data_IF_863627521178
#
_entry.id   IF_863627521178
#
_cell.length_a   1.000
_cell.length_b   1.000
_cell.length_c   1.000
_cell.angle_alpha   90.00
_cell.angle_beta   90.00
_cell.angle_gamma   90.00
#
_symmetry.space_group_name_H-M   'P 1'
#
loop_
_entity.id
_entity.type
_entity.pdbx_description
1 polymer ?
#
# COMPACT_ATOMS: atom_id res chain seq x y z
N UNK A 1 -6.37 -24.20 0.82
CA UNK A 1 -7.79 -24.58 1.86
C UNK A 1 -8.37 -26.15 1.37
N UNK A 2 -8.44 -26.40 0.14
CA UNK A 2 -8.83 -27.52 -0.64
C UNK A 2 -7.82 -28.67 0.13
N UNK A 3 -6.54 -28.68 0.02
CA UNK A 3 -5.38 -29.74 0.38
C UNK A 3 -5.58 -30.30 1.67
N UNK A 4 -5.70 -28.45 1.95
CA UNK A 4 -5.81 -29.09 3.68
C UNK A 4 -6.92 -29.52 4.29
N UNK A 5 -8.59 -29.09 3.52
CA UNK A 5 -9.53 -30.28 3.55
C UNK A 5 -9.65 -31.70 3.28
N UNK A 6 -8.59 -32.17 2.17
CA UNK A 6 -8.26 -33.42 1.68
C UNK A 6 -7.39 -34.67 2.74
N UNK A 7 -6.23 -33.40 3.11
CA UNK A 7 -5.44 -33.93 4.32
C UNK A 7 -6.07 -34.42 5.77
N UNK A 8 -6.75 -33.04 5.96
CA UNK A 8 -7.76 -33.82 7.41
C UNK A 8 -8.65 -35.09 6.96
N UNK A 9 -9.40 -35.11 5.89
CA UNK A 9 -10.49 -36.33 5.89
C UNK A 9 -9.94 -37.36 5.56
N UNK A 10 -8.93 -37.22 4.84
CA UNK A 10 -8.30 -38.75 4.62
C UNK A 10 -7.21 -38.85 4.76
N UNK A 11 -6.58 -38.37 5.53
CA UNK A 11 -4.96 -38.81 6.31
C UNK A 11 -4.76 -38.65 7.18
N UNK A 12 -6.11 -38.05 8.09
CA UNK A 12 -6.03 -37.94 9.62
C UNK A 12 -7.03 -39.08 10.20
N UNK A 13 -7.61 -39.87 9.40
CA UNK A 13 -8.74 -40.99 10.17
C UNK A 13 -7.68 -41.81 10.40
N UNK A 14 -8.59 -42.75 11.10
CA UNK A 14 -7.93 -44.06 11.33
C UNK A 14 -8.12 -45.50 10.72
N UNK A 15 -7.49 -46.49 10.20
CA UNK A 15 -8.02 -47.50 9.11
C UNK A 15 -9.04 -48.30 10.34
N UNK A 16 -10.26 -48.84 9.24
CA UNK A 16 -11.32 -49.62 9.86
C UNK A 16 -11.72 -50.96 9.26
N UNK A 17 -11.72 -52.11 10.16
CA UNK A 17 -11.55 -53.01 9.72
C UNK A 17 -13.26 -52.99 8.89
N UNK A 18 -13.83 -52.71 8.59
CA UNK A 18 -15.47 -52.54 7.92
C UNK A 18 -15.68 -51.35 7.46
N UNK A 19 -15.59 -50.26 6.16
CA UNK A 19 -16.54 -49.37 5.85
C UNK A 19 -17.35 -49.01 5.80
N UNK A 20 -18.09 -49.97 6.06
CA UNK A 20 -19.86 -49.77 6.42
C UNK A 20 -20.38 -50.09 7.31
N UNK A 21 -19.92 -50.14 8.56
CA UNK A 21 -20.24 -50.33 9.52
C UNK A 21 -20.49 -48.11 10.02
N UNK A 22 -21.17 -48.37 10.53
CA UNK A 22 -22.48 -47.02 10.82
C UNK A 22 -22.70 -46.23 9.54
N UNK A 23 -23.17 -46.80 8.47
CA UNK A 23 -23.60 -45.90 7.36
C UNK A 23 -24.44 -45.05 7.89
N UNK A 24 -25.53 -44.63 8.35
CA UNK A 24 -26.56 -43.87 8.81
C UNK A 24 -25.77 -42.38 9.35
N UNK A 25 -24.78 -43.07 10.32
CA UNK A 25 -23.84 -41.96 10.80
C UNK A 25 -24.86 -41.71 12.33
N UNK A 26 -24.21 -40.55 12.89
CA UNK A 26 -24.80 -40.34 14.02
C UNK A 26 -26.02 -38.86 13.82
N UNK A 27 -26.84 -38.35 13.81
CA UNK A 27 -27.73 -37.23 13.78
C UNK A 27 -27.81 -36.55 14.74
N UNK A 28 -27.98 -35.00 14.76
CA UNK A 28 -27.71 -34.02 15.56
C UNK A 28 -26.15 -33.94 16.39
N UNK A 29 -26.77 -32.82 17.40
CA UNK A 29 -25.13 -32.08 18.18
C UNK A 29 -25.02 -32.12 19.35
N UNK A 30 -26.00 -32.94 20.36
CA UNK A 30 -25.78 -33.29 21.01
C UNK A 30 -25.51 -34.95 21.24
N UNK A 31 -25.07 -35.36 22.29
CA UNK A 31 -24.66 -37.40 22.63
C UNK A 31 -26.13 -37.25 24.04
N UNK A 32 -26.73 -38.35 24.27
CA UNK A 32 -27.59 -38.76 25.35
C UNK A 32 -26.86 -37.85 26.94
N UNK A 33 -25.53 -38.02 26.74
CA UNK A 33 -24.83 -37.44 28.07
C UNK A 33 -24.52 -36.14 28.09
N UNK A 34 -25.28 -35.11 27.22
CA UNK A 34 -25.30 -33.30 26.85
C UNK A 34 -24.19 -33.48 26.25
N UNK A 35 -23.33 -33.80 25.78
CA UNK A 35 -21.48 -33.53 25.50
C UNK A 35 -21.91 -33.56 23.47
N UNK A 36 -21.66 -32.47 23.28
CA UNK A 36 -21.48 -32.17 21.39
C UNK A 36 -20.64 -33.45 20.82
N UNK A 37 -21.12 -33.60 19.64
CA UNK A 37 -20.62 -34.20 18.61
C UNK A 37 -19.96 -33.65 17.88
N UNK A 38 -18.86 -33.14 18.18
CA UNK A 38 -17.73 -32.49 17.37
C UNK A 38 -17.20 -32.52 16.00
N UNK A 39 -17.80 -33.81 15.48
CA UNK A 39 -17.47 -34.19 13.73
C UNK A 39 -18.50 -33.65 13.09
N UNK A 40 -19.70 -33.70 13.51
CA UNK A 40 -20.83 -32.98 12.60
C UNK A 40 -20.55 -31.54 12.76
N UNK A 41 -20.14 -30.50 13.62
CA UNK A 41 -19.37 -29.37 13.42
C UNK A 41 -18.51 -28.86 12.87
N UNK A 42 -17.81 -30.10 12.93
CA UNK A 42 -16.42 -29.57 12.14
C UNK A 42 -16.60 -29.95 10.59
N UNK A 43 -17.77 -30.58 10.43
CA UNK A 43 -17.68 -31.01 8.56
C UNK A 43 -18.44 -30.00 8.23
N UNK A 44 -19.34 -29.36 9.34
CA UNK A 44 -19.84 -28.28 8.30
C UNK A 44 -19.40 -27.03 8.26
N UNK A 45 -18.43 -26.78 9.62
CA UNK A 45 -17.22 -25.59 9.59
C UNK A 45 -16.65 -25.62 8.38
N UNK A 46 -15.76 -26.78 7.78
CA UNK A 46 -14.90 -27.59 6.69
C UNK A 46 -15.60 -26.83 5.61
N UNK A 47 -16.56 -27.16 5.54
CA UNK A 47 -17.40 -27.16 4.01
C UNK A 47 -17.89 -25.42 3.68
N UNK A 48 -17.86 -24.85 4.65
CA UNK A 48 -18.96 -23.33 5.20
C UNK A 48 -17.74 -22.42 4.24
N UNK A 49 -16.12 -22.04 4.31
CA UNK A 49 -15.34 -21.52 2.98
C UNK A 49 -15.33 -22.13 1.66
N UNK A 50 -15.97 -22.87 1.55
CA UNK A 50 -14.66 -23.71 -0.39
C UNK A 50 -15.96 -22.86 -1.14
N UNK A 51 -17.18 -22.85 -1.00
CA UNK A 51 -18.30 -22.22 -1.67
C UNK A 51 -17.69 -21.19 -2.00
N UNK A 52 -17.02 -20.14 -1.30
CA UNK A 52 -17.23 -18.99 -1.23
C UNK A 52 -15.66 -18.46 -1.90
N UNK A 53 -14.62 -19.42 -1.65
CA UNK A 53 -13.58 -19.01 -2.11
C UNK A 53 -13.94 -20.05 -3.49
N UNK A 54 -14.35 -21.00 -3.98
CA UNK A 54 -14.58 -21.63 -5.46
C UNK A 54 -15.29 -20.52 -6.22
N UNK A 55 -16.36 -19.82 -5.68
CA UNK A 55 -16.84 -18.89 -6.58
C UNK A 55 -16.42 -17.74 -7.12
N UNK A 56 -15.50 -17.47 -5.93
CA UNK A 56 -14.19 -16.25 -5.85
C UNK A 56 -13.05 -16.52 -7.23
N UNK A 57 -12.87 -17.49 -7.05
CA UNK A 57 -11.64 -18.38 -8.07
C UNK A 57 -12.75 -18.56 -9.32
N UNK A 58 -13.91 -18.41 -9.30
CA UNK A 58 -14.68 -19.31 -11.11
C UNK A 58 -14.91 -17.70 -11.10
N UNK A 59 -15.07 -16.58 -11.04
CA UNK A 59 -16.00 -15.31 -11.14
C UNK A 59 -14.93 -14.12 -11.88
N UNK A 60 -13.90 -14.29 -12.34
CA UNK A 60 -13.33 -13.69 -13.00
C UNK A 60 -13.40 -13.43 -14.41
N UNK A 61 -14.09 -14.01 -15.18
CA UNK A 61 -15.13 -14.29 -16.33
C UNK A 61 -16.33 -13.55 -16.30
N UNK A 62 -16.85 -13.19 -15.80
CA UNK A 62 -18.36 -12.80 -15.66
C UNK A 62 -19.34 -11.87 -14.38
N UNK A 63 -18.37 -10.79 -14.51
CA UNK A 63 -18.10 -9.34 -13.53
C UNK A 63 -19.63 -8.63 -13.44
N UNK A 64 -20.72 -8.82 -14.68
CA UNK A 64 -21.86 -8.14 -14.66
C UNK A 64 -23.19 -8.85 -14.47
N UNK A 65 -23.26 -10.24 -14.24
CA UNK A 65 -24.68 -11.29 -13.79
C UNK A 65 -25.45 -10.95 -12.70
N UNK A 66 -26.58 -10.30 -12.64
CA UNK A 66 -27.09 -10.75 -11.39
C UNK A 66 -27.61 -12.47 -11.33
N UNK A 67 -27.07 -13.10 -10.32
CA UNK A 67 -27.37 -14.52 -9.84
C UNK A 67 -28.13 -14.81 -8.33
N UNK A 68 -29.80 -14.73 -9.20
CA UNK A 68 -30.46 -15.27 -8.21
C UNK A 68 -29.95 -16.05 -7.19
N UNK A 69 -30.67 -15.96 -5.73
CA UNK A 69 -30.30 -16.32 -4.61
C UNK A 69 -30.77 -18.14 -4.77
N UNK A 70 -31.64 -18.70 -5.70
CA UNK A 70 -31.53 -19.75 -5.84
C UNK A 70 -30.65 -20.65 -6.66
N UNK A 71 -29.90 -19.67 -8.13
CA UNK A 71 -28.69 -20.59 -8.61
C UNK A 71 -27.34 -20.51 -7.42
N UNK A 72 -27.60 -19.57 -6.93
CA UNK A 72 -26.65 -19.89 -6.04
C UNK A 72 -26.45 -20.78 -5.00
N UNK A 73 -27.11 -20.96 -4.16
CA UNK A 73 -27.73 -22.25 -3.93
C UNK A 73 -27.52 -23.59 -4.01
N UNK A 74 -28.60 -23.92 -5.45
CA UNK A 74 -28.23 -25.22 -6.38
C UNK A 74 -26.99 -25.52 -6.45
N UNK A 75 -26.26 -24.24 -6.98
CA UNK A 75 -24.74 -24.82 -7.53
C UNK A 75 -24.04 -25.16 -6.01
N UNK A 76 -24.10 -24.41 -4.94
CA UNK A 76 -23.60 -24.29 -3.67
C UNK A 76 -23.44 -26.16 -3.38
N UNK A 77 -24.79 -26.13 -3.15
CA UNK A 77 -25.68 -27.65 -2.99
C UNK A 77 -24.74 -28.81 -4.11
N UNK A 78 -24.96 -28.84 -4.92
CA UNK A 78 -24.45 -29.38 -6.19
C UNK A 78 -22.75 -29.76 -5.72
N UNK A 79 -22.09 -28.64 -5.82
CA UNK A 79 -20.71 -28.90 -5.86
C UNK A 79 -20.18 -29.61 -4.00
N UNK A 80 -21.23 -28.79 -3.92
CA UNK A 80 -20.75 -29.81 -1.85
C UNK A 80 -21.24 -30.82 -1.78
N UNK A 81 -22.29 -31.47 -2.28
CA UNK A 81 -22.67 -32.92 -2.25
C UNK A 81 -21.48 -33.36 -3.11
N UNK A 82 -21.17 -33.28 -4.35
CA UNK A 82 -20.48 -33.63 -5.41
C UNK A 82 -19.08 -34.20 -5.00
N UNK A 83 -18.69 -32.44 -4.08
CA UNK A 83 -16.76 -33.22 -3.64
C UNK A 83 -17.07 -33.80 -2.54
N UNK A 84 -18.22 -33.88 -1.32
CA UNK A 84 -18.30 -34.62 0.19
C UNK A 84 -18.60 -36.35 -0.32
N UNK A 85 -19.83 -36.71 -1.74
CA UNK A 85 -19.76 -37.70 -1.98
C UNK A 85 -18.45 -38.38 -2.86
N UNK A 86 -17.40 -37.56 -3.32
CA UNK A 86 -16.27 -37.78 -3.67
C UNK A 86 -15.28 -38.48 -2.90
N UNK A 87 -15.15 -37.68 -1.45
CA UNK A 87 -14.44 -37.64 -0.33
C UNK A 87 -15.18 -39.31 0.02
N UNK A 88 -16.40 -39.44 0.57
CA UNK A 88 -16.62 -40.57 1.03
C UNK A 88 -16.05 -42.15 0.01
N UNK A 89 -16.82 -41.72 -1.38
CA UNK A 89 -16.40 -42.93 -2.03
C UNK A 89 -14.60 -43.01 -2.27
N UNK A 90 -13.66 -42.10 -1.67
CA UNK A 90 -12.48 -42.42 -1.70
C UNK A 90 -12.02 -43.33 -0.39
N UNK A 91 -12.82 -42.81 0.82
CA UNK A 91 -12.77 -43.73 2.08
C UNK A 91 -12.84 -45.10 2.14
N UNK A 92 -14.34 -45.47 1.19
CA UNK A 92 -14.96 -46.65 1.38
C UNK A 92 -13.90 -47.59 0.45
N UNK A 93 -13.26 -46.87 -0.94
CA UNK A 93 -12.17 -47.45 -1.57
C UNK A 93 -10.83 -48.12 -1.19
N UNK A 94 -10.14 -46.81 -0.18
CA UNK A 94 -8.51 -47.02 0.18
C UNK A 94 -8.56 -47.68 1.80
N UNK A 95 -10.48 -47.42 2.11
CA UNK A 95 -10.70 -48.02 3.46
C UNK A 95 -9.92 -47.57 4.82
N UNK A 96 -9.91 -46.41 4.60
CA UNK A 96 -9.59 -45.16 5.83
C UNK A 96 -10.80 -44.14 6.36
N UNK A 97 -11.69 -45.24 6.55
CA UNK A 97 -12.67 -44.40 7.69
C UNK A 97 -14.00 -45.25 7.05
N UNK A 98 -15.10 -44.64 7.83
CA UNK A 98 -16.40 -45.09 7.63
C UNK A 98 -17.20 -44.19 6.69
N UNK A 99 -17.82 -44.89 5.22
CA UNK A 99 -18.99 -44.15 4.90
C UNK A 99 -20.00 -43.59 5.42
N UNK A 100 -20.32 -42.01 6.00
CA UNK A 100 -21.43 -41.63 6.47
C UNK A 100 -22.39 -41.05 6.14
N UNK A 101 -23.59 -40.77 5.96
CA UNK A 101 -25.00 -40.01 5.33
C UNK A 101 -24.74 -38.97 5.79
N UNK A 102 -24.68 -39.12 7.14
CA UNK A 102 -24.13 -37.87 8.17
C UNK A 102 -23.34 -36.74 8.23
N UNK A 103 -21.84 -37.14 7.32
CA UNK A 103 -20.77 -36.63 6.92
C UNK A 103 -21.37 -35.92 5.79
N UNK A 104 -22.16 -36.30 4.54
CA UNK A 104 -22.62 -36.16 3.53
C UNK A 104 -23.49 -35.04 3.34
N UNK A 105 -24.96 -35.27 4.63
CA UNK A 105 -25.31 -34.25 4.83
C UNK A 105 -24.75 -32.52 5.53
N UNK A 106 -23.75 -33.14 6.48
CA UNK A 106 -23.45 -31.39 7.06
C UNK A 106 -22.39 -30.82 6.18
N UNK A 107 -21.23 -31.72 5.21
CA UNK A 107 -20.64 -31.02 4.41
C UNK A 107 -21.42 -30.40 3.82
N UNK A 108 -22.79 -30.80 2.94
CA UNK A 108 -23.33 -30.22 1.89
C UNK A 108 -24.34 -29.32 2.74
N UNK A 109 -24.69 -29.18 3.76
CA UNK A 109 -25.27 -27.95 4.62
C UNK A 109 -24.14 -27.11 5.14
N UNK A 110 -23.12 -27.01 5.32
CA UNK A 110 -22.30 -25.80 5.27
C UNK A 110 -21.18 -25.61 4.21
N UNK A 111 -21.84 -26.23 3.00
CA UNK A 111 -21.38 -25.65 1.41
C UNK A 111 -22.58 -24.58 1.08
N UNK A 112 -23.84 -25.06 1.75
CA UNK A 112 -25.13 -24.18 1.33
C UNK A 112 -25.06 -23.07 2.07
N UNK A 113 -24.74 -22.70 3.44
CA UNK A 113 -24.46 -21.55 4.39
C UNK A 113 -23.16 -20.80 3.78
N UNK A 114 -22.35 -21.17 3.25
CA UNK A 114 -21.18 -21.07 1.99
C UNK A 114 -21.68 -20.12 1.13
N UNK A 115 -22.48 -20.77 0.58
CA UNK A 115 -23.35 -19.87 -0.84
C UNK A 115 -24.12 -19.23 -0.49
N UNK A 116 -24.48 -18.64 0.69
CA UNK A 116 -25.68 -18.27 0.92
C UNK A 116 -24.59 -16.33 1.73
N UNK A 117 -23.33 -17.09 2.61
CA UNK A 117 -22.65 -16.15 2.59
C UNK A 117 -22.46 -14.98 1.33
N UNK A 118 -21.22 -15.85 0.51
CA UNK A 118 -21.21 -15.64 -0.63
C UNK A 118 -22.13 -14.42 -1.64
N UNK A 119 -23.52 -15.16 -1.34
CA UNK A 119 -24.57 -14.85 -2.22
C UNK A 119 -24.76 -13.36 -1.30
N UNK A 120 -24.84 -13.45 0.06
CA UNK A 120 -25.15 -11.64 0.83
C UNK A 120 -23.89 -11.04 0.76
N UNK A 121 -22.63 -11.37 1.11
CA UNK A 121 -21.52 -10.39 0.45
C UNK A 121 -21.52 -9.73 -1.11
N UNK A 122 -21.75 -10.66 -2.19
CA UNK A 122 -21.74 -10.36 -3.53
C UNK A 122 -22.79 -8.86 -3.71
N UNK A 123 -23.93 -9.05 -3.02
CA UNK A 123 -25.20 -8.46 -2.93
C UNK A 123 -24.94 -6.89 -2.28
N UNK A 124 -24.24 -7.22 -1.16
CA UNK A 124 -23.62 -6.10 -0.23
C UNK A 124 -22.75 -5.25 -0.96
N UNK A 125 -21.66 -5.81 -1.46
CA UNK A 125 -20.56 -5.56 -2.26
C UNK A 125 -20.94 -4.60 -3.33
N UNK A 126 -21.96 -5.19 -4.34
CA UNK A 126 -23.14 -4.82 -5.52
C UNK A 126 -23.29 -3.24 -5.31
N UNK A 127 -24.26 -3.30 -3.51
CA UNK A 127 -25.03 -2.17 -3.10
C UNK A 127 -24.17 -1.24 -2.76
N UNK A 128 -23.47 -1.65 -1.98
CA UNK A 128 -22.03 -0.22 -1.86
C UNK A 128 -21.42 0.10 -3.13
N UNK A 129 -21.27 -0.19 -3.94
CA UNK A 129 -20.60 -0.10 -5.17
C UNK A 129 -21.92 1.17 -6.09
N UNK A 130 -23.24 0.42 -6.19
CA UNK A 130 -23.74 1.43 -6.57
C UNK A 130 -24.10 2.68 -5.67
N UNK A 131 -24.44 2.49 -4.63
CA UNK A 131 -24.64 3.35 -3.27
C UNK A 131 -23.40 4.54 -3.98
N UNK A 132 -21.82 4.18 -4.22
CA UNK A 132 -20.74 5.22 -3.73
C UNK A 132 -21.14 5.70 -5.41
N UNK A 133 -21.47 5.16 -6.87
CA UNK A 133 -21.77 5.35 -7.70
C UNK A 133 -22.95 6.53 -7.73
N UNK A 134 -24.12 6.35 -6.93
CA UNK A 134 -24.95 7.60 -7.04
C UNK A 134 -24.90 8.55 -6.30
N UNK A 135 -23.95 8.81 -5.60
CA UNK A 135 -22.51 9.85 -4.72
C UNK A 135 -21.95 10.22 -5.49
N UNK A 136 -21.29 9.43 -6.56
CA UNK A 136 -20.45 10.10 -7.13
C UNK A 136 -20.93 11.26 -8.50
N UNK A 137 -22.24 10.62 -8.96
CA UNK A 137 -23.10 11.52 -10.19
C UNK A 137 -22.75 10.78 -11.17
N UNK A 138 -22.15 9.74 -11.43
CA UNK A 138 -21.99 9.05 -12.63
C UNK A 138 -23.18 8.46 -13.45
N UNK A 139 -23.49 9.10 -14.30
CA UNK A 139 -24.50 8.05 -15.59
C UNK A 139 -23.36 7.60 -16.15
N UNK A 140 -23.05 6.86 -16.34
CA UNK A 140 -22.14 5.84 -17.43
C UNK A 140 -23.64 5.20 -18.42
N UNK A 141 -23.16 6.22 -19.54
CA UNK A 141 -23.17 5.27 -20.99
C UNK A 141 -22.43 4.75 -20.95
N UNK A 142 -22.75 3.47 -21.42
CA UNK A 142 -22.46 2.58 -21.46
C UNK A 142 -21.00 1.95 -22.19
N UNK A 143 -19.40 2.12 -21.43
CA UNK A 143 -18.57 1.70 -21.64
C UNK A 143 -18.22 0.58 -22.48
N UNK A 144 -18.24 0.41 -23.54
CA UNK A 144 -17.71 -0.91 -24.10
C UNK A 144 -16.66 -0.55 -24.46
N UNK A 145 -15.34 -1.46 -23.83
CA UNK A 145 -14.33 -2.00 -24.74
C UNK A 145 -14.36 -2.62 -25.82
N UNK A 146 -13.26 -2.11 -26.97
CA UNK A 146 -13.30 -2.61 -28.21
C UNK A 146 -12.58 -3.55 -28.23
N UNK A 147 -13.61 -4.67 -28.92
CA UNK A 147 -13.14 -5.67 -28.87
C UNK A 147 -11.74 -6.38 -29.46
N UNK A 148 -11.38 -7.25 -28.67
CA UNK A 148 -10.15 -7.68 -28.35
C UNK A 148 -10.08 -8.78 -30.23
N UNK A 149 -9.04 -7.45 -30.74
CA UNK A 149 -8.35 -8.64 -32.44
C UNK A 149 -7.11 -9.21 -31.94
N UNK A 150 -7.56 -10.40 -31.56
CA UNK A 150 -6.77 -11.17 -30.99
C UNK A 150 -5.56 -11.84 -32.28
N UNK A 151 -5.99 -10.99 -33.44
CA UNK A 151 -4.62 -11.33 -34.69
C UNK A 151 -3.38 -10.84 -34.19
N UNK A 152 -3.12 -9.51 -33.34
CA UNK A 152 -1.69 -9.20 -32.76
C UNK A 152 -0.99 -9.39 -31.69
N UNK A 153 -0.65 -10.61 -31.43
CA UNK A 153 0.51 -10.87 -30.22
C UNK A 153 1.31 -11.59 -31.01
N UNK A 154 2.91 -11.06 -31.45
CA UNK A 154 3.84 -11.41 -31.52
C UNK A 154 4.17 -12.52 -30.93
N UNK A 155 4.16 -13.97 -31.31
CA UNK A 155 4.84 -15.42 -30.51
C UNK A 155 6.23 -14.78 -30.38
N UNK A 156 7.00 -14.44 -29.62
CA UNK A 156 8.49 -14.90 -29.10
C UNK A 156 8.79 -15.94 -29.21
N UNK A 157 9.26 -16.55 -30.34
CA UNK A 157 10.00 -17.58 -30.10
C UNK A 157 11.18 -17.54 -29.01
N UNK A 158 11.78 -18.32 -28.07
CA UNK A 158 12.85 -18.14 -27.12
C UNK A 158 13.52 -19.26 -27.92
N UNK A 159 14.78 -18.69 -28.71
CA UNK A 159 16.21 -19.09 -28.75
C UNK A 159 16.79 -19.36 -27.21
N UNK A 160 17.25 -20.53 -27.28
CA UNK A 160 18.33 -21.15 -26.21
C UNK A 160 19.48 -20.98 -27.35
N UNK A 161 20.34 -20.50 -26.38
CA UNK A 161 21.60 -20.09 -26.55
C UNK A 161 22.40 -20.63 -25.55
N UNK A 162 22.85 -21.57 -25.64
CA UNK A 162 24.42 -22.28 -24.69
C UNK A 162 25.44 -21.74 -25.16
N UNK A 163 26.06 -20.91 -23.89
CA UNK A 163 27.43 -21.05 -23.47
C UNK A 163 28.02 -20.58 -22.14
N UNK A 164 28.75 -21.68 -21.49
CA UNK A 164 29.51 -21.46 -20.57
C UNK A 164 30.55 -21.19 -20.77
N UNK A 165 30.58 -20.20 -20.03
CA UNK A 165 32.05 -19.20 -19.51
C UNK A 165 32.36 -19.33 -18.15
N UNK A 166 33.27 -20.23 -17.09
CA UNK A 166 33.91 -19.76 -16.23
C UNK A 166 34.72 -19.03 -16.29
N UNK A 167 35.16 -17.60 -15.19
CA UNK A 167 35.72 -16.74 -15.19
C UNK A 167 35.92 -16.74 -13.51
N UNK A 168 37.00 -17.11 -13.24
CA UNK A 168 37.62 -17.19 -11.71
C UNK A 168 38.20 -16.22 -11.36
N UNK A 169 37.94 -16.02 -9.91
CA UNK A 169 38.07 -14.86 -9.09
C UNK A 169 39.64 -14.81 -8.49
N UNK A 170 40.51 -13.00 -8.61
CA UNK A 170 41.31 -13.35 -8.58
C UNK A 170 41.25 -12.04 -7.00
N UNK A 171 41.60 -12.22 -6.35
CA UNK A 171 41.44 -11.19 -5.75
C UNK A 171 42.59 -9.82 -5.24
N UNK A 172 42.30 -8.90 -5.58
CA UNK A 172 43.43 -7.40 -5.64
C UNK A 172 43.41 -6.94 -4.34
N UNK A 173 44.91 -7.13 -4.00
CA UNK A 173 45.34 -6.35 -3.14
C UNK A 173 45.08 -4.91 -3.07
N UNK A 174 45.10 -4.12 -1.77
CA UNK A 174 45.04 -2.80 -1.01
C UNK A 174 46.50 -2.19 -1.30
N UNK A 175 46.60 -1.52 -2.06
CA UNK A 175 47.72 -0.36 -1.96
C UNK A 175 47.40 0.92 -1.86
N UNK A 176 47.64 1.50 -0.82
CA UNK A 176 47.35 2.74 0.43
C UNK A 176 48.32 3.75 -0.56
N UNK A 177 47.82 4.84 -1.24
CA UNK A 177 48.62 6.03 -1.51
C UNK A 177 47.40 7.08 -1.49
N UNK A 178 48.35 8.02 -0.21
CA UNK A 178 47.36 9.13 0.11
C UNK A 178 47.69 10.55 -0.99
N UNK A 179 46.69 11.08 -1.43
CA UNK A 179 46.38 12.12 -1.59
C UNK A 179 45.41 12.94 -0.43
N UNK A 180 46.12 14.42 -0.06
CA UNK A 180 45.48 15.27 0.47
C UNK A 180 44.46 15.69 -0.43
N UNK A 181 43.39 15.82 0.23
CA UNK A 181 41.91 16.30 0.35
C UNK A 181 41.38 17.95 0.20
N UNK A 182 42.12 19.19 -0.72
CA UNK A 182 41.69 20.36 -0.21
C UNK A 182 40.48 20.10 0.35
N UNK A 183 39.89 20.09 1.05
CA UNK A 183 38.19 19.64 1.44
C UNK A 183 38.18 21.73 1.43
N UNK A 184 37.37 22.34 0.77
CA UNK A 184 36.68 23.45 0.43
C UNK A 184 35.82 23.18 1.86
N UNK A 185 35.85 23.86 2.63
CA UNK A 185 35.30 24.18 3.94
C UNK A 185 34.18 25.03 3.36
N UNK A 186 32.79 24.01 3.05
CA UNK A 186 31.83 24.81 2.48
C UNK A 186 31.39 25.01 4.35
N UNK A 187 31.04 26.15 4.50
CA UNK A 187 30.17 26.74 6.00
C UNK A 187 28.93 26.02 6.14
N UNK A 188 29.26 25.24 7.36
CA UNK A 188 28.08 24.69 8.24
C UNK A 188 27.77 25.83 8.88
N UNK A 189 26.75 26.93 8.40
CA UNK A 189 26.14 27.49 9.12
C UNK A 189 25.20 26.81 9.80
N UNK A 190 25.39 26.40 10.97
CA UNK A 190 24.27 25.23 11.67
C UNK A 190 22.89 26.09 11.90
N UNK A 191 22.09 25.50 11.33
CA UNK A 191 20.66 25.37 11.34
C UNK A 191 20.51 25.57 13.06
N UNK A 192 20.01 26.79 13.47
CA UNK A 192 20.54 26.97 14.98
C UNK A 192 18.70 26.02 15.63
N UNK A 193 18.89 24.69 15.46
CA UNK A 193 18.11 23.80 16.18
C UNK A 193 18.66 22.92 17.11
N UNK A 194 18.58 23.39 18.24
CA UNK A 194 18.91 22.83 18.96
C UNK A 194 18.45 20.86 19.59
N UNK A 195 18.82 20.34 20.35
CA UNK A 195 18.63 18.53 20.17
C UNK A 195 17.53 18.65 21.25
N UNK A 196 16.84 19.66 21.87
CA UNK A 196 15.84 19.70 22.79
C UNK A 196 14.84 20.08 21.56
N UNK A 197 15.00 20.94 21.53
CA UNK A 197 13.71 21.67 19.82
C UNK A 197 13.57 20.41 19.22
N UNK A 198 14.70 19.58 18.49
CA UNK A 198 14.37 18.36 17.84
C UNK A 198 13.64 17.26 18.66
N UNK A 199 13.82 17.21 19.60
CA UNK A 199 13.12 16.17 20.38
C UNK A 199 11.51 16.26 20.87
N UNK A 200 11.33 17.83 21.00
CA UNK A 200 10.19 18.30 21.51
C UNK A 200 9.40 18.46 20.02
N UNK A 201 9.67 18.37 18.72
CA UNK A 201 8.88 18.50 17.52
C UNK A 201 8.78 17.16 17.31
N UNK A 202 9.61 16.23 17.35
CA UNK A 202 9.22 14.73 17.33
C UNK A 202 8.07 14.22 18.17
N UNK A 203 8.36 14.78 19.46
CA UNK A 203 7.17 14.32 20.09
C UNK A 203 5.76 14.81 20.29
N UNK A 204 5.66 16.25 19.75
CA UNK A 204 4.77 16.85 19.43
C UNK A 204 3.69 16.21 17.80
N UNK A 205 5.07 15.70 17.06
CA UNK A 205 4.21 15.25 15.63
C UNK A 205 3.95 13.77 16.29
N UNK A 206 4.36 12.97 16.93
CA UNK A 206 4.17 11.78 17.65
C UNK A 206 2.26 12.23 18.42
N UNK A 207 2.08 12.90 19.13
CA UNK A 207 1.08 13.51 19.88
C UNK A 207 0.32 13.69 18.39
N UNK A 208 0.41 14.61 17.79
CA UNK A 208 -0.47 14.58 16.49
C UNK A 208 -0.96 13.11 15.17
N UNK A 209 -0.02 11.67 15.47
CA UNK A 209 0.30 10.97 14.65
C UNK A 209 -1.12 10.23 15.78
N UNK A 210 -1.00 10.30 17.27
CA UNK A 210 -1.58 9.39 18.35
C UNK A 210 -3.42 10.31 18.19
N UNK A 211 -3.58 11.25 18.14
CA UNK A 211 -4.70 11.99 17.31
C UNK A 211 -5.43 11.53 16.23
N UNK A 212 -4.76 11.03 15.24
CA UNK A 212 -4.89 10.41 13.65
C UNK A 212 -5.42 9.12 13.82
N UNK A 213 -4.29 8.32 14.56
CA UNK A 213 -4.90 6.78 15.05
C UNK A 213 -6.39 6.48 15.61
N UNK A 214 -6.64 7.79 16.41
CA UNK A 214 -7.82 7.88 17.38
C UNK A 214 -8.86 8.61 17.10
N UNK A 215 -9.04 8.94 15.67
CA UNK A 215 -9.85 9.90 14.98
C UNK A 215 -11.28 8.91 14.99
N UNK A 216 -12.56 9.28 14.98
CA UNK A 216 -13.88 8.79 14.45
C UNK A 216 -14.27 9.84 13.29
N UNK A 217 -14.20 9.05 12.44
CA UNK A 217 -14.41 9.59 11.41
C UNK A 217 -16.03 9.35 10.64
N UNK A 218 -17.25 10.47 11.09
CA UNK A 218 -18.16 10.53 10.50
C UNK A 218 -18.26 10.74 8.68
N UNK A 219 -19.17 10.20 8.30
CA UNK A 219 -19.84 10.76 7.13
C UNK A 219 -19.74 12.32 7.10
N UNK A 220 -20.19 13.22 8.32
CA UNK A 220 -20.23 14.68 7.93
C UNK A 220 -18.83 15.13 8.54
N UNK A 221 -18.16 14.08 8.45
CA UNK A 221 -16.62 15.11 9.01
C UNK A 221 -15.07 15.39 7.59
N UNK A 222 -16.18 14.72 6.43
CA UNK A 222 -15.48 14.65 5.15
C UNK A 222 -15.75 15.93 4.13
N UNK A 223 -14.50 16.45 3.76
CA UNK A 223 -15.10 17.66 2.90
C UNK A 223 -14.46 17.30 1.60
N UNK A 224 -14.98 17.85 0.61
CA UNK A 224 -14.36 17.70 -0.91
C UNK A 224 -13.68 19.06 -1.40
N UNK A 225 -12.55 19.33 -1.72
CA UNK A 225 -11.82 20.53 -1.92
C UNK A 225 -12.12 20.78 -3.60
N UNK A 226 -11.87 21.81 -4.12
CA UNK A 226 -11.22 22.13 -5.45
C UNK A 226 -10.74 21.11 -5.96
N UNK A 227 -11.75 20.14 -7.21
CA UNK A 227 -11.21 19.48 -7.97
C UNK A 227 -11.48 18.11 -7.67
N UNK A 228 -11.58 16.73 -8.48
CA UNK A 228 -12.36 15.32 -8.16
C UNK A 228 -11.83 14.50 -7.57
N UNK A 229 -12.34 14.20 -6.23
CA UNK A 229 -11.62 13.27 -5.83
C UNK A 229 -10.07 13.72 -4.38
N UNK A 230 -10.26 15.29 -4.37
CA UNK A 230 -9.56 16.17 -3.70
C UNK A 230 -10.36 16.22 -2.26
N UNK A 231 -10.26 15.70 -0.65
CA UNK A 231 -10.83 15.77 0.37
C UNK A 231 -10.26 15.85 1.00
N UNK A 232 -10.02 16.47 2.30
CA UNK A 232 -10.17 17.09 3.39
C UNK A 232 -11.12 16.56 4.30
N UNK A 233 -9.92 16.41 6.03
CA UNK A 233 -11.15 16.10 7.24
C UNK A 233 -11.45 17.25 8.06
N UNK A 234 -12.27 17.28 8.82
CA UNK A 234 -12.15 18.02 10.18
C UNK A 234 -11.18 17.51 11.14
N UNK A 235 -10.56 16.35 11.18
CA UNK A 235 -9.63 16.02 11.46
C UNK A 235 -7.75 16.61 10.75
N UNK A 236 -7.85 16.62 9.78
CA UNK A 236 -6.88 17.75 9.25
C UNK A 236 -6.88 19.15 9.60
N UNK A 237 -7.31 20.00 9.70
CA UNK A 237 -7.76 20.95 10.14
C UNK A 237 -7.48 21.62 11.77
N UNK A 238 -7.85 20.28 12.51
CA UNK A 238 -7.40 20.12 13.73
C UNK A 238 -6.27 19.40 14.28
N UNK A 239 -5.70 18.73 13.14
CA UNK A 239 -4.03 18.74 13.69
C UNK A 239 -3.25 19.29 13.26
N UNK A 240 -3.48 19.92 11.67
CA UNK A 240 -3.34 21.32 11.52
C UNK A 240 -2.56 22.58 12.83
N UNK A 241 -4.09 22.94 13.71
CA UNK A 241 -3.90 23.91 14.21
C UNK A 241 -3.11 23.25 15.62
N UNK A 242 -3.37 22.16 15.91
CA UNK A 242 -2.55 21.48 16.95
C UNK A 242 -1.06 21.65 16.80
N UNK A 243 -0.41 21.25 15.88
CA UNK A 243 0.80 21.56 15.37
C UNK A 243 1.37 22.94 15.21
N UNK A 244 0.82 23.90 14.70
CA UNK A 244 0.81 25.41 14.39
C UNK A 244 1.13 25.93 15.82
N UNK A 245 0.16 25.49 17.04
CA UNK A 245 0.55 26.41 18.31
C UNK A 245 1.42 25.81 18.74
N UNK A 246 1.97 24.33 18.99
CA UNK A 246 2.97 23.56 19.27
C UNK A 246 4.17 24.12 18.95
N UNK A 247 4.27 24.20 17.61
CA UNK A 247 5.66 24.79 16.99
C UNK A 247 5.89 25.94 17.29
N UNK A 248 4.49 27.14 17.18
CA UNK A 248 5.42 28.27 17.23
C UNK A 248 5.49 28.36 18.94
N UNK A 249 5.17 27.36 20.00
CA UNK A 249 5.83 27.51 21.53
C UNK A 249 6.98 27.12 21.03
N UNK A 250 7.41 26.00 20.40
CA UNK A 250 8.70 25.59 20.32
C UNK A 250 10.09 27.01 19.71
N UNK A 251 9.60 27.27 18.38
CA UNK A 251 10.01 28.54 17.44
C UNK A 251 9.55 29.52 17.61
N UNK A 252 9.31 30.27 18.69
CA UNK A 252 8.54 31.46 18.57
C UNK A 252 9.14 32.67 17.19
N UNK A 253 8.19 33.06 16.32
CA UNK A 253 8.55 33.59 15.01
C UNK A 253 8.33 33.11 13.96
N UNK A 254 8.44 31.95 13.87
CA UNK A 254 8.30 31.02 12.79
C UNK A 254 6.97 31.45 12.03
N UNK A 255 7.12 31.29 10.95
CA UNK A 255 5.59 30.94 9.79
C UNK A 255 5.49 29.98 9.17
N UNK A 256 4.29 29.96 9.19
CA UNK A 256 3.86 28.41 8.54
C UNK A 256 2.89 28.69 7.56
N UNK A 257 3.06 27.52 6.66
CA UNK A 257 2.66 27.34 5.33
C UNK A 257 2.00 25.38 5.52
N UNK A 258 0.89 25.88 5.46
CA UNK A 258 -0.08 24.61 5.61
C UNK A 258 -1.06 24.29 4.64
N UNK A 259 -1.11 22.75 4.20
CA UNK A 259 -2.15 22.38 3.67
C UNK A 259 -3.86 22.73 3.98
N UNK A 260 -4.12 23.01 5.03
CA UNK A 260 -5.15 23.53 5.16
C UNK A 260 -5.26 25.02 4.95
N UNK A 261 -6.24 25.90 5.11
CA UNK A 261 -6.62 27.25 5.25
C UNK A 261 -6.83 27.62 6.63
N UNK A 262 -6.26 27.65 7.09
CA UNK A 262 -6.30 28.00 9.27
C UNK A 262 -5.82 29.82 9.31
N UNK A 263 -6.26 30.26 10.67
CA UNK A 263 -5.80 31.63 11.33
C UNK A 263 -4.37 30.91 11.26
N UNK A 264 -3.54 32.01 10.56
CA UNK A 264 -2.28 31.89 11.01
C UNK A 264 -1.08 30.87 9.87
N UNK A 265 -2.06 30.58 9.16
CA UNK A 265 -1.17 30.38 7.85
C UNK A 265 -0.87 31.40 7.07
N UNK A 266 0.66 31.35 7.01
CA UNK A 266 1.24 32.56 5.79
C UNK A 266 0.75 32.59 4.59
N UNK A 267 -0.14 33.04 3.84
CA UNK A 267 -0.53 33.24 2.78
C UNK A 267 0.57 33.37 1.61
N UNK A 268 1.29 32.73 1.03
CA UNK A 268 1.99 32.57 -0.27
C UNK A 268 3.33 33.23 -0.43
N UNK A 269 4.31 33.75 0.66
CA UNK A 269 4.73 34.46 1.20
C UNK A 269 5.62 34.12 2.10
N UNK A 270 6.49 33.15 2.27
CA UNK A 270 7.15 32.93 3.41
C UNK A 270 8.76 33.80 3.43
N UNK A 271 8.71 34.69 4.24
CA UNK A 271 9.34 35.80 4.15
C UNK A 271 10.19 36.01 5.66
N UNK A 272 10.03 34.90 6.42
CA UNK A 272 10.81 34.81 8.12
C UNK A 272 11.83 33.94 8.02
N UNK A 273 12.08 33.79 9.01
CA UNK A 273 13.93 33.39 9.03
C UNK A 273 13.26 31.96 9.34
N UNK A 274 12.52 31.89 9.83
CA UNK A 274 11.90 30.51 10.04
C UNK A 274 10.42 29.99 9.56
N UNK A 275 10.32 29.30 8.44
CA UNK A 275 9.16 28.78 7.71
C UNK A 275 8.86 27.34 7.95
N UNK A 276 8.01 26.54 8.71
CA UNK A 276 7.33 25.50 8.84
C UNK A 276 6.39 25.00 7.52
N UNK A 277 6.47 23.76 6.93
CA UNK A 277 5.81 23.22 5.95
C UNK A 277 4.78 22.38 6.01
N UNK A 278 3.42 22.52 6.52
CA UNK A 278 2.95 21.19 7.62
C UNK A 278 1.72 21.11 6.31
N UNK A 279 1.82 19.32 6.54
CA UNK A 279 0.92 18.21 5.91
C UNK A 279 0.54 17.53 7.05
N UNK A 280 -0.83 17.86 7.26
CA UNK A 280 -1.47 17.15 8.76
C UNK A 280 -2.10 16.08 8.37
N UNK A 281 -2.48 15.36 7.70
CA UNK A 281 -2.46 13.84 6.86
C UNK A 281 -2.17 13.94 5.96
N UNK A 282 -1.03 13.47 5.44
CA UNK A 282 -0.61 13.37 4.18
C UNK A 282 -0.96 11.66 3.26
N UNK A 283 -1.58 11.52 2.72
CA UNK A 283 -2.70 10.87 2.22
C UNK A 283 -3.91 10.72 2.73
N UNK A 284 -4.92 11.60 3.05
CA UNK A 284 -5.98 12.03 3.81
C UNK A 284 -6.80 11.07 2.90
N UNK A 285 -6.89 10.73 1.63
CA UNK A 285 -7.56 9.53 0.83
C UNK A 285 -7.43 8.39 1.91
N UNK A 286 -6.17 7.99 2.06
CA UNK A 286 -6.15 6.17 2.40
C UNK A 286 -6.48 6.59 4.02
N UNK A 287 -6.32 7.61 4.79
CA UNK A 287 -6.68 8.04 5.77
C UNK A 287 -8.54 7.50 6.12
N UNK A 288 -9.25 8.50 5.24
CA UNK A 288 -10.53 8.24 5.23
C UNK A 288 -11.03 6.51 5.06
N UNK A 289 -10.24 5.89 3.99
CA UNK A 289 -10.56 4.85 3.82
C UNK A 289 -9.73 3.47 4.86
N UNK A 290 -9.36 4.17 5.73
CA UNK A 290 -8.49 3.36 6.60
C UNK A 290 -7.30 2.32 6.06
N UNK A 291 -6.78 2.79 4.88
CA UNK A 291 -5.82 1.69 4.37
C UNK A 291 -4.67 1.72 5.26
N UNK A 292 -4.30 2.73 6.67
CA UNK A 292 -3.11 2.68 7.44
C UNK A 292 -1.81 2.90 6.46
N UNK A 293 -1.90 3.88 5.83
CA UNK A 293 -0.85 4.48 5.11
C UNK A 293 -0.77 5.78 4.57
N UNK A 294 -0.70 6.56 5.98
CA UNK A 294 -0.94 7.94 5.90
C UNK A 294 0.23 8.31 7.18
N UNK A 295 0.42 9.88 7.04
CA UNK A 295 1.23 10.11 7.97
C UNK A 295 1.46 11.58 8.39
N UNK A 296 1.81 12.07 9.24
CA UNK A 296 1.80 13.57 9.57
C UNK A 296 3.63 13.84 8.91
N UNK A 297 3.57 15.06 8.29
CA UNK A 297 4.92 15.85 7.49
C UNK A 297 5.17 17.51 8.03
N UNK A 298 6.28 17.40 8.57
CA UNK A 298 6.54 18.53 9.21
C UNK A 298 7.78 18.76 8.84
N UNK A 299 8.22 20.22 7.87
CA UNK A 299 9.25 20.25 6.60
C UNK A 299 9.49 21.81 7.35
N UNK A 300 10.72 22.21 7.92
CA UNK A 300 11.32 23.39 8.29
C UNK A 300 12.17 24.00 7.18
N UNK A 301 12.36 24.69 7.28
CA UNK A 301 13.00 25.86 6.14
C UNK A 301 13.53 27.08 7.05
N UNK A 302 14.87 27.03 6.77
CA UNK A 302 16.06 28.63 7.69
C UNK A 302 15.97 29.13 6.12
N UNK A 303 15.13 30.31 6.42
CA UNK A 303 16.06 31.07 5.59
C UNK A 303 15.92 31.15 3.91
N UNK A 304 14.50 30.53 4.25
CA UNK A 304 14.15 29.61 2.61
C UNK A 304 14.20 28.88 1.64
N UNK A 305 15.84 27.86 2.78
CA UNK A 305 15.99 26.44 2.48
C UNK A 305 15.73 25.51 3.45
N UNK A 306 15.33 24.34 2.91
CA UNK A 306 14.35 23.12 4.04
C UNK A 306 15.95 22.63 4.50
N UNK A 307 15.56 22.57 5.89
CA UNK A 307 16.71 22.61 7.24
C UNK A 307 16.67 21.67 7.66
N UNK A 308 15.53 21.22 8.13
CA UNK A 308 15.10 19.42 8.70
C UNK A 308 13.90 19.46 8.31
N UNK A 309 13.66 17.81 8.41
CA UNK A 309 12.08 17.11 8.22
C UNK A 309 11.93 16.29 9.01
N UNK A 310 10.49 16.26 9.05
CA UNK A 310 9.94 14.97 10.08
C UNK A 310 8.56 14.20 9.75
N UNK A 311 8.92 13.06 9.43
CA UNK A 311 7.57 12.38 8.85
C UNK A 311 7.11 11.53 9.96
N UNK A 312 6.39 11.65 10.41
CA UNK A 312 5.75 10.04 11.63
C UNK A 312 4.47 8.96 10.66
N UNK A 313 4.80 7.60 10.74
CA UNK A 313 3.70 7.26 10.28
C UNK A 313 3.15 6.46 11.59
N UNK A 314 2.18 6.90 11.92
CA UNK A 314 1.58 6.39 13.26
C UNK A 314 0.92 4.77 13.74
N UNK A 315 0.68 4.21 12.17
CA UNK A 315 0.35 3.00 12.37
C UNK A 315 1.69 2.25 12.62
N UNK A 316 2.51 2.40 12.51
CA UNK A 316 3.67 1.13 12.58
C UNK A 316 4.60 2.04 13.41
N UNK A 317 4.45 3.34 14.43
CA UNK A 317 5.67 3.96 14.94
C UNK A 317 6.94 3.85 14.32
N UNK A 318 6.46 4.88 12.92
CA UNK A 318 8.04 5.34 12.04
C UNK A 318 8.37 6.67 12.09
N UNK A 319 9.26 7.35 13.14
CA UNK A 319 9.63 8.40 12.97
C UNK A 319 10.76 8.73 11.98
N UNK A 320 10.75 8.98 10.93
CA UNK A 320 11.85 9.80 10.14
C UNK A 320 12.10 10.65 10.49
N UNK A 321 13.67 11.36 11.05
CA UNK A 321 13.67 12.91 11.13
C UNK A 321 15.26 13.03 10.17
N UNK A 322 15.38 14.08 9.50
CA UNK A 322 16.51 14.73 9.54
C UNK A 322 16.71 16.06 9.66
N UNK A 323 18.12 16.27 9.89
CA UNK A 323 18.75 17.96 10.18
C UNK A 323 19.94 18.25 9.20
N UNK A 324 19.81 19.16 8.13
CA UNK A 324 20.77 19.32 7.44
C UNK A 324 22.16 19.50 7.58
N UNK A 325 23.02 18.57 7.43
CA UNK A 325 24.57 17.63 8.16
C UNK A 325 24.58 17.30 8.93
N UNK A 326 23.31 16.87 9.74
CA UNK A 326 23.68 15.70 10.82
C UNK A 326 22.78 14.34 10.03
N UNK A 327 22.30 13.76 9.30
CA UNK A 327 22.25 12.71 8.74
C UNK A 327 20.61 12.70 8.84
N UNK A 328 20.31 11.55 8.06
CA UNK A 328 18.55 10.89 8.49
C UNK A 328 18.56 9.78 9.54
N UNK A 329 17.39 9.62 9.98
CA UNK A 329 17.51 8.95 10.70
C UNK A 329 15.72 8.47 10.89
N UNK A 330 15.64 6.86 11.36
CA UNK A 330 14.29 5.89 11.39
C UNK A 330 14.63 6.09 12.82
N UNK A 331 13.51 5.91 13.56
CA UNK A 331 13.20 5.88 15.55
C UNK A 331 14.90 5.98 15.61
N UNK A 332 15.02 6.87 15.47
CA UNK A 332 17.25 7.18 15.96
C UNK A 332 18.49 6.58 15.38
N UNK A 333 17.72 5.73 14.01
CA UNK A 333 18.82 4.78 13.88
C UNK A 333 19.49 5.53 12.31
N UNK A 334 20.20 5.58 12.12
CA UNK A 334 21.05 6.30 11.01
C UNK A 334 20.31 5.44 9.42
N UNK A 335 20.18 6.48 8.77
CA UNK A 335 19.87 5.98 7.29
C UNK A 335 20.85 6.19 6.20
N UNK A 336 21.15 4.93 5.11
CA UNK A 336 22.20 5.41 4.06
C UNK A 336 21.48 4.67 3.01
N UNK A 337 21.19 5.48 2.05
CA UNK A 337 20.93 4.97 1.04
C UNK A 337 22.06 3.92 -0.16
N UNK A 338 21.87 3.12 -0.83
CA UNK A 338 22.86 2.37 -1.40
C UNK A 338 22.49 2.74 -3.07
N UNK A 339 23.41 3.34 -3.95
CA UNK A 339 22.96 3.62 -5.11
C UNK A 339 22.94 2.79 -6.28
N UNK A 340 21.55 1.92 -6.35
CA UNK A 340 21.21 1.20 -7.46
C UNK A 340 20.83 1.65 -8.22
N UNK A 341 20.36 0.88 -9.33
CA UNK A 341 19.98 0.96 -10.47
C UNK A 341 18.18 0.99 -10.57
N UNK A 342 17.44 0.79 -11.25
CA UNK A 342 15.95 0.60 -11.37
C UNK A 342 16.07 -1.15 -11.31
N UNK A 343 16.57 -1.33 -12.20
CA UNK A 343 16.65 -3.03 -12.27
C UNK A 343 16.68 -3.80 -10.41
N UNK A 344 17.33 -3.23 -10.29
CA UNK A 344 17.76 -3.39 -8.64
C UNK A 344 16.73 -3.24 -7.32
N UNK A 345 15.70 -2.82 -7.99
CA UNK A 345 14.81 -2.30 -6.58
C UNK A 345 13.37 -1.89 -7.43
N UNK A 346 12.15 -1.43 -5.95
CA UNK A 346 11.32 -1.27 -6.08
C UNK A 346 11.26 0.34 -7.12
N UNK A 347 10.57 0.73 -8.04
CA UNK A 347 9.89 1.79 -8.30
C UNK A 347 8.57 2.33 -7.52
N UNK A 348 8.34 3.27 -7.16
CA UNK A 348 7.16 3.94 -6.74
C UNK A 348 7.00 4.96 -7.69
N UNK A 349 5.47 5.51 -7.36
CA UNK A 349 4.91 6.62 -8.16
C UNK A 349 3.64 7.37 -7.30
N UNK A 350 3.75 8.49 -7.50
CA UNK A 350 2.26 8.91 -7.03
C UNK A 350 1.32 9.34 -8.27
N UNK A 351 -0.15 9.83 -8.54
CA UNK A 351 -0.90 10.01 -9.41
C UNK A 351 -2.08 10.46 -8.26
N UNK A 352 -2.85 11.79 -8.42
CA UNK A 352 -3.69 12.30 -7.81
C UNK A 352 -4.47 13.09 -9.06
N UNK A 353 -6.13 12.40 -8.58
CA UNK A 353 -6.94 12.50 -10.10
C UNK A 353 -7.47 13.92 -10.11
N UNK A 354 -7.08 14.94 -9.28
CA UNK A 354 -7.05 16.35 -9.25
C UNK A 354 -6.18 16.77 -10.21
N UNK A 355 -4.58 16.15 -10.41
CA UNK A 355 -3.38 16.45 -11.75
C UNK A 355 -3.95 15.65 -12.56
N UNK A 356 -4.35 15.75 -13.64
CA UNK A 356 -4.49 15.17 -14.61
C UNK A 356 -3.60 15.54 -15.84
N UNK A 357 -3.00 16.56 -15.86
CA UNK A 357 -2.61 17.20 -16.68
C UNK A 357 -1.23 16.72 -17.49
N UNK A 358 -0.66 15.37 -16.90
CA UNK A 358 0.57 15.17 -17.26
C UNK A 358 0.29 13.02 -17.13
N UNK A 359 -1.25 12.75 -16.90
CA UNK A 359 -1.44 11.55 -16.78
C UNK A 359 -0.81 10.32 -17.64
N UNK A 360 -1.05 11.02 -18.58
CA UNK A 360 -0.11 9.93 -20.19
C UNK A 360 1.29 9.91 -20.30
N UNK A 361 2.21 10.80 -19.44
CA UNK A 361 3.74 10.83 -20.05
C UNK A 361 4.14 9.91 -18.34
N UNK A 362 3.01 10.57 -16.94
CA UNK A 362 3.06 9.33 -16.00
C UNK A 362 2.80 7.67 -16.17
N UNK A 363 1.90 7.59 -17.00
CA UNK A 363 1.13 6.19 -16.76
C UNK A 363 2.11 5.32 -18.16
N UNK A 364 2.53 6.26 -19.05
CA UNK A 364 3.58 5.38 -20.05
C UNK A 364 5.09 5.42 -19.28
N UNK A 365 5.46 6.35 -18.55
CA UNK A 365 6.84 6.32 -17.84
C UNK A 365 6.70 4.99 -16.46
N UNK A 366 5.42 4.68 -16.04
CA UNK A 366 4.98 3.98 -14.95
C UNK A 366 5.36 2.47 -15.60
N UNK A 367 4.79 2.08 -16.57
CA UNK A 367 5.05 1.26 -17.51
C UNK A 367 5.95 0.61 -18.25
N UNK A 368 7.14 1.37 -18.31
CA UNK A 368 8.42 1.67 -18.64
C UNK A 368 9.04 1.54 -17.42
N UNK A 369 8.66 1.50 -16.19
CA UNK A 369 9.21 1.48 -14.90
C UNK A 369 8.89 -0.24 -14.58
N UNK A 370 7.60 -0.46 -14.69
CA UNK A 370 7.28 -2.06 -14.56
C UNK A 370 8.19 -2.75 -15.46
N UNK A 371 8.02 -2.69 -16.65
CA UNK A 371 9.00 -3.85 -17.21
C UNK A 371 10.72 -3.63 -16.71
N UNK A 372 11.40 -2.68 -16.12
CA UNK A 372 12.78 -2.59 -15.73
C UNK A 372 12.94 -3.00 -14.21
N UNK A 373 11.96 -2.56 -13.21
CA UNK A 373 12.01 -2.53 -12.03
C UNK A 373 11.32 -3.96 -11.69
N UNK A 374 11.96 -4.18 -10.45
CA UNK A 374 12.00 -5.85 -9.32
C UNK A 374 10.11 -5.71 -9.18
N UNK A 375 9.45 -4.17 -9.36
CA UNK A 375 8.39 -4.08 -9.08
C UNK A 375 7.67 -3.04 -8.76
N UNK A 376 6.49 -2.62 -8.61
CA UNK A 376 5.98 -1.18 -8.36
C UNK A 376 5.04 -0.94 -7.65
N UNK A 377 4.74 0.20 -7.35
CA UNK A 377 4.28 0.61 -6.10
C UNK A 377 3.43 2.17 -6.13
N UNK A 378 2.31 2.23 -6.07
CA UNK A 378 1.66 3.80 -5.44
C UNK A 378 1.34 3.29 -4.01
N UNK A 379 1.77 4.41 -3.00
CA UNK A 379 1.45 4.38 -1.77
C UNK A 379 0.08 5.23 -1.36
N UNK A 380 0.06 6.55 -2.28
CA UNK A 380 -0.88 7.15 -1.88
C UNK A 380 -0.83 8.35 -0.63
N UNK A 381 0.57 8.34 -0.14
CA UNK A 381 1.28 9.33 0.78
C UNK A 381 2.57 9.56 0.02
N UNK A 382 2.75 10.88 -0.40
CA UNK A 382 3.86 11.32 -0.81
C UNK A 382 5.11 11.31 -0.11
N UNK A 383 5.32 12.12 1.12
CA UNK A 383 5.71 11.64 2.21
C UNK A 383 6.03 10.65 2.43
N UNK A 384 5.56 9.86 2.66
CA UNK A 384 5.74 8.02 2.97
C UNK A 384 6.47 7.28 1.87
N UNK A 385 6.38 7.21 0.88
CA UNK A 385 6.61 6.93 -0.30
C UNK A 385 8.31 7.95 -0.94
N UNK A 386 8.54 8.83 -0.31
CA UNK A 386 10.36 9.68 -0.48
C UNK A 386 10.37 9.21 0.86
N UNK A 387 10.21 8.80 1.96
CA UNK A 387 10.73 8.21 3.28
C UNK A 387 11.14 6.60 3.03
N UNK A 388 10.42 6.31 1.92
CA UNK A 388 10.94 4.71 1.87
C UNK A 388 11.89 4.56 0.90
N UNK A 389 12.34 6.27 0.18
CA UNK A 389 13.50 6.16 -0.50
C UNK A 389 14.90 6.06 0.39
N UNK A 390 14.63 7.38 1.54
CA UNK A 390 15.96 7.22 2.46
C UNK A 390 16.08 5.96 2.91
N UNK A 391 14.93 4.95 3.20
CA UNK A 391 14.99 3.69 4.41
C UNK A 391 15.82 2.52 3.21
N UNK A 392 15.61 3.11 1.71
CA UNK A 392 16.39 2.09 0.93
C UNK A 392 15.46 0.95 0.67
N UNK A 393 14.37 0.97 0.99
CA UNK A 393 12.62 -0.27 0.13
C UNK A 393 12.96 0.52 -1.09
N UNK A 394 12.61 1.70 -1.72
CA UNK A 394 12.82 2.36 -3.10
C UNK A 394 13.91 2.67 -3.56
N UNK A 395 13.83 2.55 -5.10
CA UNK A 395 15.11 3.10 -5.61
C UNK A 395 14.73 4.48 -6.05
N UNK A 396 13.50 4.67 -7.03
CA UNK A 396 12.65 5.82 -7.36
C UNK A 396 11.56 5.98 -6.92
N UNK A 397 11.16 7.59 -6.73
CA UNK A 397 9.57 7.90 -6.69
C UNK A 397 9.52 9.13 -7.57
N UNK A 398 8.32 8.97 -8.28
CA UNK A 398 7.96 9.83 -9.57
C UNK A 398 6.47 10.62 -9.13
N UNK A 399 6.48 11.64 -9.06
CA UNK A 399 5.33 12.30 -9.41
C UNK A 399 5.60 13.30 -9.83
N UNK A 400 4.11 14.08 -10.91
CA UNK A 400 4.39 15.02 -11.65
C UNK A 400 3.96 16.10 -11.57
N UNK A 401 3.30 16.16 -9.85
CA UNK A 401 3.02 17.59 -9.56
C UNK A 401 2.57 17.34 -8.06
N UNK A 402 3.49 17.92 -7.24
CA UNK A 402 3.29 17.90 -5.54
C UNK A 402 3.28 19.38 -4.64
N UNK A 403 2.50 19.60 -3.76
CA UNK A 403 2.76 21.06 -3.20
C UNK A 403 3.97 21.13 -2.22
N UNK A 404 4.46 22.41 -2.09
CA UNK A 404 5.38 22.25 -0.97
C UNK A 404 5.28 21.66 0.44
N UNK A 405 4.40 20.95 0.82
CA UNK A 405 3.98 20.49 2.02
C UNK A 405 4.06 18.84 2.63
N UNK A 406 3.97 18.41 0.92
CA UNK A 406 3.72 16.93 0.63
C UNK A 406 5.33 16.66 0.64
N UNK A 407 6.17 17.27 0.18
CA UNK A 407 7.75 16.80 0.41
C UNK A 407 8.61 17.35 0.96
N UNK A 408 8.66 18.44 1.21
CA UNK A 408 9.53 19.32 2.07
C UNK A 408 10.43 18.64 3.31
N UNK A 409 9.20 17.78 3.96
CA UNK A 409 10.38 17.32 5.13
C UNK A 409 10.94 16.11 4.41
N UNK A 410 10.00 15.28 3.22
CA UNK A 410 10.98 13.97 3.19
C UNK A 410 11.94 14.37 1.94
N UNK A 411 11.89 15.42 1.73
CA UNK A 411 12.89 15.99 1.14
C UNK A 411 14.62 16.16 1.44
N UNK A 412 14.74 16.48 2.49
CA UNK A 412 15.82 16.70 3.23
C UNK A 412 16.34 15.39 4.22
N UNK A 413 15.12 14.48 4.15
CA UNK A 413 15.16 13.27 4.85
C UNK A 413 16.03 12.32 4.08
N UNK A 414 15.45 12.21 2.38
CA UNK A 414 16.19 11.65 1.13
C UNK A 414 17.68 12.13 1.13
N UNK A 415 17.86 13.48 0.86
CA UNK A 415 19.17 14.26 0.78
C UNK A 415 20.27 13.79 1.48
N UNK A 416 19.69 13.61 2.99
CA UNK A 416 20.81 13.30 4.18
C UNK A 416 20.59 11.76 4.35
N UNK A 417 20.05 11.13 3.85
CA UNK A 417 20.15 9.42 3.50
C UNK A 417 21.16 9.44 2.49
N UNK A 418 21.68 10.21 1.47
CA UNK A 418 22.27 10.17 0.28
C UNK A 418 21.43 10.02 -0.68
N UNK A 419 20.55 10.25 -0.94
CA UNK A 419 19.38 10.10 -2.34
C UNK A 419 19.71 11.28 -2.97
N UNK A 420 18.82 11.90 -4.13
CA UNK A 420 18.35 12.77 -4.99
C UNK A 420 17.12 13.07 -4.86
N UNK A 421 17.06 14.37 -4.78
CA UNK A 421 15.30 14.48 -5.10
C UNK A 421 15.65 15.83 -6.02
N UNK A 422 14.98 16.33 -6.90
CA UNK A 422 14.85 17.23 -8.32
C UNK A 422 13.24 17.01 -8.30
N UNK A 423 12.99 18.12 -9.65
CA UNK A 423 11.99 18.51 -10.54
C UNK A 423 12.77 17.26 -11.53
N UNK A 424 11.41 16.95 -12.62
CA UNK A 424 11.43 16.01 -13.73
C UNK A 424 12.84 16.28 -14.85
N UNK A 425 12.48 17.26 -14.77
CA UNK A 425 13.53 18.23 -15.27
C UNK A 425 15.34 18.60 -15.20
N UNK A 426 15.29 17.87 -13.71
CA UNK A 426 16.51 18.00 -13.04
C UNK A 426 16.55 19.70 -12.41
N UNK A 427 15.82 20.36 -12.72
CA UNK A 427 15.91 22.07 -11.83
C UNK A 427 15.79 21.57 -10.31
N UNK A 428 15.99 22.42 -9.83
CA UNK A 428 15.88 22.20 -8.22
C UNK A 428 14.53 22.56 -7.94
N UNK A 429 13.89 21.52 -6.42
CA UNK A 429 12.68 21.55 -6.28
C UNK A 429 12.52 23.00 -5.42
N UNK A 430 11.06 23.46 -5.92
CA UNK A 430 10.60 24.95 -5.14
C UNK A 430 9.95 24.68 -3.96
N UNK A 431 9.74 25.45 -3.59
CA UNK A 431 8.82 25.75 -2.25
C UNK A 431 7.69 26.98 -2.03
N UNK A 432 7.53 27.48 -3.40
CA UNK A 432 6.26 28.28 -3.12
C UNK A 432 5.64 28.35 -4.05
N UNK A 433 5.68 27.19 -4.56
CA UNK A 433 4.30 26.49 -5.74
C UNK A 433 4.31 25.59 -6.14
N UNK A 434 3.72 24.35 -6.55
CA UNK A 434 3.58 23.15 -6.82
C UNK A 434 4.74 22.98 -7.81
N UNK A 435 5.70 21.43 -7.75
CA UNK A 435 6.30 21.33 -8.85
C UNK A 435 6.19 19.44 -9.25
N UNK A 436 6.97 19.14 -10.25
CA UNK A 436 7.31 17.87 -10.01
C UNK A 436 8.27 17.07 -9.13
N UNK A 437 8.05 15.69 -8.83
CA UNK A 437 9.20 15.61 -8.01
C UNK A 437 9.89 14.22 -8.81
N UNK A 438 11.04 14.09 -9.02
CA UNK A 438 11.78 12.82 -9.45
C UNK A 438 12.49 12.80 -7.86
N UNK A 439 13.09 11.61 -7.09
CA UNK A 439 13.26 11.60 -6.01
C UNK A 439 14.10 9.75 -6.13
N UNK A 440 15.16 9.43 -5.34
CA UNK A 440 15.82 8.03 -5.76
C UNK A 440 17.14 8.18 -5.27
N UNK A 441 17.56 7.09 -5.66
CA UNK A 441 19.06 6.93 -5.99
C UNK A 441 19.65 7.55 -6.97
N UNK A 442 20.91 8.01 -7.03
CA UNK A 442 21.11 8.67 -8.26
C UNK A 442 21.40 8.32 -9.60
N UNK A 443 21.39 6.98 -9.64
CA UNK A 443 21.20 5.94 -10.40
C UNK A 443 19.62 5.63 -11.56
N UNK A 444 18.79 5.28 -10.46
CA UNK A 444 17.87 5.00 -10.43
C UNK A 444 17.21 6.65 -11.46
N UNK A 445 17.50 7.90 -10.54
CA UNK A 445 16.93 9.26 -11.32
C UNK A 445 16.89 9.28 -12.93
N UNK A 446 18.77 8.97 -12.61
CA UNK A 446 19.35 9.55 -14.43
C UNK A 446 18.45 8.29 -15.14
N UNK A 447 18.85 6.92 -14.93
CA UNK A 447 17.86 5.75 -15.76
C UNK A 447 16.37 6.36 -15.91
N UNK A 448 15.41 6.76 -15.21
CA UNK A 448 14.09 7.40 -15.41
C UNK A 448 14.34 8.69 -15.89
N UNK A 449 15.00 9.39 -15.86
CA UNK A 449 15.05 10.92 -16.93
C UNK A 449 15.41 10.57 -18.06
N UNK A 450 15.95 9.53 -18.95
CA UNK A 450 16.23 8.82 -19.92
C UNK A 450 15.32 8.05 -20.48
N UNK A 451 14.24 7.57 -19.67
CA UNK A 451 13.18 7.04 -20.00
C UNK A 451 11.85 7.80 -20.49
N UNK A 452 11.60 9.22 -19.44
CA UNK A 452 10.76 10.39 -20.00
C UNK A 452 11.06 10.74 -20.94
N UNK A 453 12.56 11.13 -21.32
CA UNK A 453 12.72 12.10 -22.69
C UNK A 453 12.65 11.40 -23.78
N UNK A 454 12.83 9.98 -23.83
CA UNK A 454 12.65 9.25 -24.78
C UNK A 454 10.42 8.92 -24.98
N UNK A 455 10.06 9.21 -24.18
CA UNK A 455 8.80 8.86 -24.36
C UNK A 455 8.23 10.71 -24.59
N UNK A 456 8.58 11.86 -24.66
CA UNK A 456 8.36 12.73 -24.99
C UNK A 456 8.29 13.04 -26.29
N UNK A 457 8.85 12.15 -27.14
CA UNK A 457 10.10 12.25 -28.21
C UNK A 457 8.78 11.33 -29.25
#
# INVERSE_FOLDING_TARGET
YICMMLFRTLFCRSIWGNPLDNVLGVWGFHKEDGSIYTENIENLILFLPMIPLLFWMLEEKEHNKKRPLQTVLARSVYVSFGFSLLIELCQLFLKIGTFQLTDLFFNTLGGALGGLLYWGFDRSRKRAAAYIRKLGGWDTEEWNPPAEDSSRLPIIKAETADTEKEKTFVPVQEKTEGQQDHSTETDASGIPLTPEQEEEICTLIREAGQKMLHAKLSDDAVHEKDGPANFCTDFDMEIQKFLIQGLGRILPGAEFFGEEETEGNAGSKASGEYTFYIDPIDGTTNFMFRYNHSCVSVGLAYQGKIAAGFVYNPYVDEMYSAVRGKGSFLNGKRLKIQDKSIDEGIAAFGCARYNDENVEVLFDTVKELFRRSLSIRSGGSAALDLCRIASGSNVIYLEMKLQPYDYAAASVIVEEAGGVIAQIDASPITLHKPCSILAGTRRGCDETRKLISFIER
#
